data_IF_975665613560
#
_entry.id   IF_975665613560
#
_cell.length_a   1.000
_cell.length_b   1.000
_cell.length_c   1.000
_cell.angle_alpha   90.00
_cell.angle_beta   90.00
_cell.angle_gamma   90.00
#
_symmetry.space_group_name_H-M   'P 1'
#
loop_
_entity.id
_entity.type
_entity.pdbx_description
1 polymer ?
#
# COMPACT_ATOMS: atom_id res chain seq x y z
N UNK A 1 -19.14 3.59 2.15
CA UNK A 1 -18.68 3.47 3.12
C UNK A 1 -19.99 3.59 4.36
N UNK A 2 -21.14 5.00 4.35
CA UNK A 2 -21.76 5.40 4.98
C UNK A 2 -23.25 4.16 4.80
N UNK A 3 -23.20 3.60 3.83
CA UNK A 3 -24.41 2.63 3.58
C UNK A 3 -24.03 1.14 4.27
N UNK A 4 -22.61 0.89 4.16
CA UNK A 4 -21.99 -0.77 5.35
C UNK A 4 -21.83 0.21 6.66
N UNK A 5 -21.54 1.30 7.08
CA UNK A 5 -22.14 1.69 8.59
C UNK A 5 -23.55 1.38 8.66
N UNK A 6 -24.53 2.06 8.25
CA UNK A 6 -25.90 1.95 8.57
C UNK A 6 -26.48 0.73 8.04
N UNK A 7 -26.30 0.00 7.43
CA UNK A 7 -27.45 -1.44 6.74
C UNK A 7 -26.70 -2.59 7.61
N UNK A 8 -25.00 -2.94 7.81
CA UNK A 8 -24.44 -3.47 8.35
C UNK A 8 -23.50 -3.40 9.79
N UNK A 9 -23.93 -2.36 10.65
CA UNK A 9 -23.54 -1.55 11.76
C UNK A 9 -21.66 -1.85 11.73
N UNK A 10 -21.08 -1.51 10.79
CA UNK A 10 -19.75 -1.59 10.90
C UNK A 10 -18.78 -0.20 11.41
N UNK A 11 -18.32 -0.63 12.53
CA UNK A 11 -17.77 0.53 13.09
C UNK A 11 -17.18 1.61 12.26
N UNK A 12 -17.42 2.79 12.34
CA UNK A 12 -17.29 4.05 11.90
C UNK A 12 -15.39 4.69 12.04
N UNK A 13 -15.32 4.23 13.21
CA UNK A 13 -13.99 4.47 13.72
C UNK A 13 -12.78 3.59 13.37
N UNK A 14 -13.15 2.28 12.80
CA UNK A 14 -12.63 0.81 11.97
C UNK A 14 -12.62 0.73 10.75
N UNK A 15 -12.59 1.29 9.55
CA UNK A 15 -12.90 1.86 8.61
C UNK A 15 -11.07 1.75 7.89
N UNK A 16 -10.98 0.83 6.99
CA UNK A 16 -9.89 0.83 6.48
C UNK A 16 -9.62 0.25 5.36
N UNK A 17 -9.28 0.51 4.38
CA UNK A 17 -8.99 0.78 2.68
C UNK A 17 -7.98 -0.32 2.15
N UNK A 18 -7.87 -1.29 1.36
CA UNK A 18 -6.60 -1.95 0.36
C UNK A 18 -7.08 -1.97 -1.01
N UNK A 19 -6.33 -2.19 -1.66
CA UNK A 19 -6.39 -2.54 -3.10
C UNK A 19 -5.37 -3.00 -4.00
N UNK A 20 -5.64 -3.36 -5.37
CA UNK A 20 -4.14 -4.12 -5.92
C UNK A 20 -4.36 -2.84 -7.24
N UNK A 21 -2.89 -3.18 -7.60
CA UNK A 21 -2.57 -1.68 -9.23
C UNK A 21 -3.33 -0.33 -8.69
N UNK A 22 -4.53 -0.31 -10.15
CA UNK A 22 -5.08 0.66 -10.06
C UNK A 22 -5.85 1.13 -8.71
N UNK A 23 -6.14 -0.26 -8.16
CA UNK A 23 -7.46 0.10 -6.32
C UNK A 23 -5.95 0.26 -5.41
N UNK A 24 -4.57 0.25 -5.32
CA UNK A 24 -3.76 1.03 -4.62
C UNK A 24 -3.64 2.22 -4.66
N UNK A 25 -3.80 2.61 -6.13
CA UNK A 25 -3.72 3.80 -6.13
C UNK A 25 -4.90 4.69 -5.55
N UNK A 26 -6.03 3.95 -6.11
CA UNK A 26 -7.25 4.33 -5.35
C UNK A 26 -7.26 4.21 -3.97
N UNK A 27 -6.43 3.65 -3.47
CA UNK A 27 -6.59 3.44 -1.94
C UNK A 27 -5.51 4.76 -1.07
N UNK A 28 -4.19 5.25 -1.91
CA UNK A 28 -3.93 6.55 -1.54
C UNK A 28 -4.73 7.59 -1.85
N UNK A 29 -5.55 7.44 -2.95
CA UNK A 29 -6.39 8.87 -3.34
C UNK A 29 -7.59 8.98 -2.16
N UNK A 30 -8.02 8.01 -1.42
CA UNK A 30 -8.95 7.72 -0.59
C UNK A 30 -8.69 8.39 0.49
N UNK A 31 -7.10 7.53 0.67
CA UNK A 31 -7.00 8.18 2.31
C UNK A 31 -6.61 9.77 2.25
N UNK A 32 -5.89 10.35 1.16
CA UNK A 32 -5.64 11.81 0.92
C UNK A 32 -6.82 12.70 1.12
N UNK A 33 -8.26 11.94 0.36
CA UNK A 33 -9.38 12.97 0.32
C UNK A 33 -10.03 12.78 1.23
N UNK A 34 -10.21 11.57 2.29
CA UNK A 34 -11.02 11.30 3.17
C UNK A 34 -10.13 10.47 4.60
N UNK A 35 -8.96 11.45 4.61
CA UNK A 35 -8.42 10.51 6.23
C UNK A 35 -9.36 10.37 7.42
N UNK A 36 -9.84 11.51 7.50
CA UNK A 36 -10.46 11.64 8.82
C UNK A 36 -11.56 10.31 8.97
N UNK A 37 -12.16 9.32 7.89
CA UNK A 37 -12.82 8.44 7.75
C UNK A 37 -11.98 6.80 7.60
N UNK A 38 -10.45 7.09 7.83
CA UNK A 38 -10.08 5.78 7.41
C UNK A 38 -9.05 5.63 8.24
N UNK A 39 -9.15 4.48 9.13
CA UNK A 39 -8.09 3.88 10.45
C UNK A 39 -6.73 3.92 9.70
N UNK A 40 -6.71 3.01 8.62
CA UNK A 40 -5.42 2.59 8.14
C UNK A 40 -5.61 2.57 6.46
N UNK A 41 -4.64 2.66 5.55
CA UNK A 41 -4.69 1.52 4.34
C UNK A 41 -3.19 0.90 3.80
N UNK A 42 -3.69 -0.39 3.70
CA UNK A 42 -2.59 -1.32 2.28
C UNK A 42 -2.39 -1.50 1.10
N UNK A 43 -2.06 -0.08 0.12
CA UNK A 43 -2.21 0.07 -1.15
C UNK A 43 -1.11 -1.50 -1.25
N UNK A 44 -1.57 -2.80 -2.36
CA UNK A 44 -0.38 -3.54 -2.89
C UNK A 44 -0.09 -3.30 -4.48
N UNK A 45 0.90 -3.07 -4.95
CA UNK A 45 0.92 -2.76 -5.90
C UNK A 45 1.18 -1.70 -6.75
N UNK A 46 0.94 -0.64 -6.37
CA UNK A 46 0.41 0.72 -7.11
C UNK A 46 0.92 2.04 -6.75
N UNK A 47 1.08 3.05 -7.50
CA UNK A 47 1.67 4.41 -7.15
C UNK A 47 0.58 5.13 -6.12
N UNK A 48 0.94 5.80 -5.44
CA UNK A 48 0.48 7.54 -5.12
C UNK A 48 0.73 8.33 -6.59
N UNK A 49 -0.76 8.32 -7.12
CA UNK A 49 -0.68 9.20 -8.18
C UNK A 49 -1.04 10.61 -7.80
N UNK A 50 -1.43 11.17 -6.95
CA UNK A 50 -1.20 12.69 -6.57
C UNK A 50 0.02 13.11 -6.45
N UNK A 51 -0.13 14.48 -7.21
CA UNK A 51 1.21 15.29 -7.17
C UNK A 51 1.47 15.39 -5.83
N UNK A 52 0.66 15.89 -5.18
CA UNK A 52 0.01 16.63 -3.68
C UNK A 52 -0.78 16.46 -2.95
N UNK A 53 -0.34 14.91 -2.22
CA UNK A 53 -1.14 14.61 -1.17
C UNK A 53 -1.16 15.44 -0.12
N UNK A 54 -2.30 15.63 0.58
CA UNK A 54 -2.70 16.54 1.75
C UNK A 54 -3.89 15.76 2.63
N UNK A 55 -3.77 14.54 3.15
CA UNK A 55 -4.32 14.33 4.11
C UNK A 55 -4.85 14.83 4.93
N UNK A 56 -5.81 15.08 5.80
CA UNK A 56 -6.40 16.30 6.94
C UNK A 56 -5.80 15.56 8.19
N UNK A 57 -5.02 13.63 8.11
CA UNK A 57 -4.60 13.51 9.51
C UNK A 57 -3.20 12.08 8.97
N UNK A 58 -2.15 12.56 9.45
CA UNK A 58 -1.67 11.39 9.27
C UNK A 58 -2.22 9.59 9.51
N UNK A 59 -1.81 9.01 8.37
CA UNK A 59 -2.79 7.86 8.07
C UNK A 59 -1.93 6.90 8.10
N UNK A 60 -1.68 5.58 9.37
CA UNK A 60 -0.98 4.25 9.17
C UNK A 60 -1.18 3.64 7.99
N UNK A 61 0.02 3.25 7.09
CA UNK A 61 0.34 2.41 5.91
C UNK A 61 0.82 1.22 5.72
N UNK A 62 0.34 -0.08 5.04
CA UNK A 62 1.18 -0.84 4.98
C UNK A 62 1.53 -0.91 3.50
N UNK A 63 2.80 -0.42 2.81
CA UNK A 63 2.76 -0.80 1.23
C UNK A 63 3.27 -2.01 1.17
N UNK A 64 3.04 -2.58 0.28
CA UNK A 64 3.61 -3.96 -0.43
C UNK A 64 4.15 -3.87 -2.17
N UNK A 65 4.81 -4.48 -2.36
CA UNK A 65 5.47 -4.43 -3.65
C UNK A 65 6.50 -5.66 -4.37
N UNK A 66 6.03 -6.39 -5.27
CA UNK A 66 7.27 -7.17 -5.80
C UNK A 66 8.28 -6.56 -6.40
N UNK A 67 9.97 -7.28 -6.25
CA UNK A 67 10.74 -6.92 -7.11
C UNK A 67 11.02 -7.21 -8.53
N UNK A 68 10.12 -8.22 -8.56
CA UNK A 68 10.06 -8.91 -10.22
C UNK A 68 9.00 -8.03 -10.89
N UNK A 69 7.97 -7.26 -10.24
CA UNK A 69 7.04 -6.70 -11.44
C UNK A 69 7.59 -5.35 -12.16
N UNK A 70 6.68 -6.22 -13.07
CA UNK A 70 7.48 -6.07 -15.03
C UNK A 70 6.39 -4.13 -14.81
N UNK A 71 5.07 -4.25 -14.28
CA UNK A 71 4.38 -2.86 -14.63
C UNK A 71 4.83 -1.88 -13.59
N UNK A 72 5.02 -2.17 -12.32
CA UNK A 72 5.87 -1.63 -11.46
C UNK A 72 7.38 -1.53 -11.41
N UNK A 73 8.15 -1.31 -12.21
CA UNK A 73 9.62 -1.66 -11.95
C UNK A 73 9.96 -0.76 -10.72
N UNK A 74 11.12 -1.15 -9.73
CA UNK A 74 11.36 -0.57 -8.60
C UNK A 74 11.95 0.91 -8.65
N UNK A 75 13.06 0.78 -9.59
CA UNK A 75 13.63 1.58 -10.23
C UNK A 75 13.12 2.63 -11.10
N UNK A 76 11.77 2.57 -11.49
CA UNK A 76 11.01 2.99 -12.77
C UNK A 76 11.60 2.81 -13.76
N UNK A 77 11.10 3.62 -15.00
CA UNK A 77 11.90 2.69 -16.85
C UNK A 77 10.29 3.02 -17.54
N UNK A 78 10.92 2.85 -18.87
CA UNK A 78 9.73 2.22 -19.76
C UNK A 78 9.46 1.25 -19.63
N UNK A 79 8.18 0.96 -19.10
CA UNK A 79 7.14 -0.12 -19.36
C UNK A 79 6.04 -0.20 -20.58
N UNK A 80 6.40 -1.09 -21.11
CA UNK A 80 5.46 -1.79 -22.58
C UNK A 80 3.84 -2.11 -21.62
N UNK A 81 2.43 -1.33 -21.62
CA UNK A 81 1.17 -1.78 -21.21
C UNK A 81 0.95 -2.85 -21.84
N UNK A 82 0.46 -3.81 -21.69
CA UNK A 82 -0.47 -5.25 -22.86
C UNK A 82 -1.93 -4.25 -23.49
N UNK A 83 -2.34 -3.54 -22.94
CA UNK A 83 -3.92 -3.54 -22.92
C UNK A 83 -4.13 -1.92 -24.16
N UNK A 84 -2.54 -1.48 -23.78
CA UNK A 84 -2.80 -0.44 -24.96
C UNK A 84 -1.54 -0.23 -25.86
N UNK A 85 -0.39 -1.28 -25.83
CA UNK A 85 0.63 -1.28 -26.89
C UNK A 85 1.02 -0.09 -26.82
N UNK A 86 1.58 0.33 -25.76
CA UNK A 86 1.94 1.60 -25.48
C UNK A 86 3.13 1.78 -24.18
N UNK A 87 4.27 2.22 -24.62
CA UNK A 87 5.36 2.43 -24.07
C UNK A 87 5.12 3.67 -22.42
N UNK A 88 5.20 3.15 -21.59
CA UNK A 88 4.85 4.65 -20.76
C UNK A 88 5.78 4.34 -19.83
N UNK A 89 6.47 5.56 -19.70
CA UNK A 89 7.61 5.50 -18.59
C UNK A 89 6.70 5.63 -16.97
N UNK A 90 7.65 4.96 -16.23
CA UNK A 90 7.07 5.18 -14.49
C UNK A 90 8.41 5.83 -13.61
N UNK A 91 7.69 6.46 -13.12
CA UNK A 91 8.34 6.49 -12.05
C UNK A 91 9.31 5.61 -10.81
N UNK A 92 10.19 5.19 -10.57
CA UNK A 92 10.55 4.80 -9.18
C UNK A 92 9.76 4.91 -8.38
N UNK A 93 9.53 3.39 -7.69
CA UNK A 93 8.74 3.28 -6.39
C UNK A 93 8.57 4.08 -5.59
N UNK A 94 9.86 4.28 -4.85
CA UNK A 94 10.67 5.64 -4.05
C UNK A 94 10.17 6.64 -3.95
N UNK A 95 9.81 7.18 -5.41
CA UNK A 95 9.47 8.98 -5.31
C UNK A 95 7.77 8.74 -5.07
N UNK A 96 7.08 7.38 -4.29
CA UNK A 96 5.74 7.26 -4.12
C UNK A 96 5.79 7.23 -2.73
N UNK A 97 6.93 6.38 -2.15
CA UNK A 97 6.77 6.36 -0.71
C UNK A 97 7.56 7.61 -0.39
N UNK A 98 8.52 8.53 -0.90
CA UNK A 98 9.19 9.60 0.08
C UNK A 98 7.78 10.40 -0.18
N UNK A 99 7.47 10.57 -0.74
CA UNK A 99 5.86 11.89 -1.10
C UNK A 99 4.83 11.34 0.00
N UNK A 100 4.81 10.09 0.04
CA UNK A 100 3.51 9.49 0.52
C UNK A 100 4.35 10.03 2.52
N UNK A 101 5.48 9.36 2.82
CA UNK A 101 5.56 9.78 3.86
C UNK A 101 6.03 11.36 4.30
N UNK A 102 6.39 12.47 3.38
CA UNK A 102 5.94 13.98 3.32
C UNK A 102 4.89 14.43 4.13
N UNK A 103 3.43 13.47 3.12
CA UNK A 103 2.53 13.99 3.56
C UNK A 103 1.90 13.16 4.88
N UNK A 104 2.24 12.43 5.68
CA UNK A 104 2.50 11.38 6.61
C UNK A 104 3.04 12.54 7.94
N UNK A 105 3.91 13.47 7.40
CA UNK A 105 5.33 13.31 8.44
C UNK A 105 5.83 12.85 9.04
N UNK A 106 6.13 11.62 8.15
CA UNK A 106 7.15 10.61 8.15
C UNK A 106 8.57 11.44 7.73
N UNK A 107 9.61 10.75 7.96
CA UNK A 107 11.43 10.90 7.60
C UNK A 107 10.85 10.03 5.80
N UNK A 108 11.46 11.00 4.87
CA UNK A 108 11.16 10.69 3.81
C UNK A 108 12.70 9.27 3.23
N UNK A 109 13.51 9.09 4.45
CA UNK A 109 14.33 8.00 4.02
C UNK A 109 13.89 6.75 4.96
N UNK A 110 13.48 5.83 5.10
CA UNK A 110 13.02 4.62 5.37
C UNK A 110 14.29 3.96 6.66
N UNK A 111 14.53 3.11 7.83
CA UNK A 111 15.12 2.43 8.44
C UNK A 111 14.72 1.17 8.02
N UNK A 112 16.06 0.26 7.60
CA UNK A 112 15.38 -1.22 7.55
C UNK A 112 15.33 -2.18 8.75
N UNK A 113 13.73 -2.66 8.69
CA UNK A 113 13.80 -3.51 9.99
C UNK A 113 13.75 -4.77 9.68
N UNK A 114 13.79 -5.61 9.02
CA UNK A 114 14.14 -6.86 8.07
C UNK A 114 14.03 -6.99 6.70
N UNK A 115 15.24 -7.76 6.38
CA UNK A 115 15.70 -8.70 5.62
C UNK A 115 16.39 -9.94 5.57
N UNK A 116 15.25 -10.99 5.02
CA UNK A 116 15.46 -12.38 4.82
C UNK A 116 15.83 -13.10 3.52
N UNK A 117 16.15 -12.24 2.89
CA UNK A 117 16.32 -12.25 1.40
C UNK A 117 15.44 -12.57 0.23
N UNK A 118 14.61 -12.64 1.17
CA UNK A 118 12.51 -13.22 0.64
C UNK A 118 11.71 -12.08 0.26
N UNK A 119 11.59 -11.61 1.45
CA UNK A 119 11.03 -10.39 2.20
C UNK A 119 11.56 -9.27 2.70
N UNK A 120 11.43 -7.76 2.19
CA UNK A 120 12.42 -7.03 2.85
C UNK A 120 11.31 -5.72 3.80
N UNK A 121 11.26 -5.32 4.62
CA UNK A 121 10.64 -4.32 5.18
C UNK A 121 11.51 -2.93 5.57
N UNK A 122 10.92 -1.97 5.28
CA UNK A 122 11.29 -0.65 5.08
C UNK A 122 10.46 -0.12 5.95
N UNK A 123 10.73 0.88 7.13
CA UNK A 123 9.97 1.46 7.71
C UNK A 123 10.54 3.08 7.44
N UNK A 124 9.56 3.93 7.54
CA UNK A 124 9.46 5.36 7.24
C UNK A 124 9.55 6.09 8.82
N UNK A 125 9.69 6.72 9.47
CA UNK A 125 9.76 7.40 11.25
C UNK A 125 8.89 8.09 10.88
N UNK A 126 7.75 8.30 11.85
CA UNK A 126 7.05 9.23 12.02
C UNK A 126 6.00 9.46 13.26
N UNK A 127 4.79 9.76 12.66
CA UNK A 127 3.87 10.03 14.09
C UNK A 127 2.60 9.18 13.71
N UNK A 128 2.75 8.03 12.53
CA UNK A 128 2.35 6.87 12.57
C UNK A 128 3.24 6.06 11.80
N UNK A 129 2.80 4.88 11.91
CA UNK A 129 3.22 3.29 11.00
C UNK A 129 3.05 3.49 9.72
N UNK A 130 4.23 3.45 8.89
CA UNK A 130 4.19 3.56 7.77
C UNK A 130 5.42 2.37 7.21
N UNK A 131 5.18 1.12 7.08
CA UNK A 131 5.69 0.72 6.47
C UNK A 131 6.17 -0.01 4.66
N UNK A 132 7.04 -0.18 3.89
CA UNK A 132 6.79 -0.74 3.03
C UNK A 132 7.71 -2.34 2.83
N UNK A 133 7.07 -3.05 2.28
CA UNK A 133 7.58 -4.71 1.98
C UNK A 133 7.30 -4.52 0.63
N UNK A 134 8.49 -5.19 0.74
CA UNK A 134 9.12 -5.62 -1.03
C UNK A 134 9.21 -7.22 -0.74
N UNK A 135 8.55 -7.72 -1.66
CA UNK A 135 8.90 -9.46 -1.60
C UNK A 135 9.92 -9.62 -3.47
N UNK A 136 10.94 -10.32 -2.71
CA UNK A 136 11.79 -10.21 -3.69
C UNK A 136 11.66 -11.19 -5.51
N UNK A 137 10.84 -12.22 -5.30
CA UNK A 137 10.77 -13.50 -6.37
C UNK A 137 9.38 -13.07 -6.86
N UNK A 138 8.35 -11.67 -5.67
CA UNK A 138 7.16 -11.27 -6.86
C UNK A 138 6.80 -10.43 -7.88
N UNK A 139 6.05 -10.65 -8.83
CA UNK A 139 5.89 -10.06 -9.97
C UNK A 139 4.12 -8.90 -9.84
N UNK A 140 3.52 -8.77 -10.34
CA UNK A 140 2.29 -7.53 -10.24
C UNK A 140 1.18 -8.67 -9.96
N UNK A 141 1.94 -9.00 -8.74
CA UNK A 141 0.07 -9.93 -8.33
C UNK A 141 0.15 -9.64 -7.00
N UNK A 142 -0.94 -9.99 -6.35
CA UNK A 142 -1.50 -10.31 -4.99
C UNK A 142 -0.48 -11.04 -4.25
N UNK A 143 0.46 -11.14 -3.65
CA UNK A 143 1.01 -12.13 -2.81
C UNK A 143 0.13 -13.25 -1.95
N UNK A 144 1.00 -14.36 -2.08
CA UNK A 144 -0.69 -15.44 -1.47
C UNK A 144 -1.88 -15.42 -2.31
N UNK A 145 -2.14 -14.87 -3.20
CA UNK A 145 -3.26 -14.69 -4.03
C UNK A 145 -3.24 -15.82 -5.02
N UNK A 146 -4.57 -16.45 -5.09
CA UNK A 146 -5.15 -17.63 -6.02
C UNK A 146 -4.97 -17.30 -7.21
N UNK A 147 -5.31 -16.07 -7.76
CA UNK A 147 -5.80 -15.19 -9.04
C UNK A 147 -4.33 -14.72 -9.29
N UNK A 148 -3.99 -15.34 -10.77
CA UNK A 148 -2.55 -15.45 -11.31
C UNK A 148 -2.64 -14.41 -12.26
N UNK A 149 -2.13 -13.37 -13.20
CA UNK A 149 -1.69 -12.61 -14.21
C UNK A 149 -0.77 -13.47 -14.68
N UNK A 150 -0.43 -13.29 -16.26
CA UNK A 150 0.25 -13.95 -16.99
C UNK A 150 1.80 -13.47 -17.17
N UNK A 151 2.19 -14.58 -16.25
CA UNK A 151 3.92 -14.05 -16.08
C UNK A 151 4.66 -12.96 -16.88
N UNK A 152 4.38 -13.22 -17.99
CA UNK A 152 5.07 -12.57 -19.38
C UNK A 152 4.78 -11.29 -19.21
N UNK A 153 3.47 -10.89 -18.60
CA UNK A 153 3.23 -9.33 -18.35
C UNK A 153 3.47 -8.60 -16.78
N UNK A 154 3.35 -9.54 -15.93
CA UNK A 154 3.38 -9.39 -14.57
C UNK A 154 4.90 -9.58 -13.81
N UNK A 155 4.84 -10.90 -14.36
CA UNK A 155 6.16 -11.23 -13.42
C UNK A 155 5.61 -12.38 -12.98
N UNK A 156 6.30 -13.38 -12.14
CA UNK A 156 6.03 -14.65 -11.28
C UNK A 156 5.42 -14.03 -10.29
N UNK A 157 4.00 -14.96 -9.89
CA UNK A 157 3.42 -15.18 -8.42
C UNK A 157 4.62 -15.16 -7.49
N UNK A 158 4.15 -14.78 -6.08
CA UNK A 158 4.98 -15.20 -4.88
C UNK A 158 3.54 -15.79 -4.01
N UNK A 159 4.03 -16.54 -3.01
CA UNK A 159 3.55 -17.32 -2.08
C UNK A 159 4.23 -17.20 -0.65
N UNK A 160 5.80 -16.06 -0.57
CA UNK A 160 6.36 -15.95 0.33
C UNK A 160 6.13 -15.32 1.70
N UNK A 161 5.05 -14.47 1.22
CA UNK A 161 3.40 -13.76 2.19
C UNK A 161 2.61 -13.80 1.54
N UNK A 162 1.86 -14.27 2.54
CA UNK A 162 -0.28 -13.70 2.57
C UNK A 162 -0.21 -12.61 3.14
N UNK A 163 -0.26 -12.00 1.75
CA UNK A 163 -0.39 -10.37 1.45
C UNK A 163 -2.19 -10.31 2.63
N UNK A 164 -3.05 -10.89 2.48
CA UNK A 164 -4.42 -10.67 3.58
C UNK A 164 -3.98 -10.96 4.69
N UNK A 165 -3.57 -11.90 5.08
CA UNK A 165 -3.17 -12.14 6.55
C UNK A 165 -2.67 -10.93 7.20
N UNK A 166 -1.39 -10.75 6.34
CA UNK A 166 -0.39 -9.94 6.86
C UNK A 166 -0.97 -7.98 7.01
N UNK A 167 -2.00 -7.86 5.67
CA UNK A 167 -2.56 -6.89 5.82
C UNK A 167 -3.67 -7.04 6.83
N UNK A 168 -4.52 -7.75 7.32
CA UNK A 168 -5.55 -7.84 8.43
C UNK A 168 -5.14 -7.71 9.34
N UNK A 169 -3.58 -8.67 9.75
CA UNK A 169 -2.47 -8.41 11.13
C UNK A 169 -2.25 -7.23 11.21
N UNK A 170 -2.22 -6.31 10.22
CA UNK A 170 -1.42 -4.52 10.35
C UNK A 170 -3.29 -3.83 10.90
N UNK A 171 -4.20 -3.89 10.02
CA UNK A 171 -5.08 -3.51 10.37
C UNK A 171 -5.54 -3.62 11.93
N UNK A 172 -5.54 -5.18 12.38
CA UNK A 172 -5.95 -4.94 13.56
C UNK A 172 -4.82 -4.15 14.81
N UNK A 173 -3.64 -3.93 14.45
CA UNK A 173 -2.39 -3.83 15.38
C UNK A 173 -3.23 -2.23 15.55
N UNK A 174 -3.19 -1.96 14.49
CA UNK A 174 -3.87 -0.18 14.55
C UNK A 174 -5.20 0.16 15.40
N UNK A 175 -6.43 -0.76 15.17
CA UNK A 175 -7.33 -0.94 16.00
C UNK A 175 -7.05 -1.28 17.44
N UNK A 176 -6.54 -1.76 17.27
CA UNK A 176 -5.70 -1.97 19.60
C UNK A 176 -5.15 -0.67 19.51
N UNK A 177 -4.41 -0.04 18.74
CA UNK A 177 -3.93 1.61 18.94
C UNK A 177 -5.36 2.17 19.32
N UNK A 178 -6.01 2.45 18.63
CA UNK A 178 -7.12 3.62 19.08
C UNK A 178 -8.21 3.28 20.36
N UNK A 179 -8.23 2.69 20.98
CA UNK A 179 -9.54 2.49 22.13
C UNK A 179 -8.57 3.07 23.12
N UNK A 180 -7.44 3.48 23.39
CA UNK A 180 -7.10 4.83 24.18
C UNK A 180 -7.68 5.89 24.38
N UNK A 181 -8.56 6.44 23.13
CA UNK A 181 -8.91 8.05 23.56
C UNK A 181 -10.47 7.51 23.30
N UNK A 182 -11.39 6.89 24.53
CA UNK A 182 -12.71 7.61 25.48
C UNK A 182 -13.03 8.86 24.80
N UNK A 183 -13.86 9.26 24.02
CA UNK A 183 -14.22 11.10 24.15
C UNK A 183 -15.13 10.86 25.65
N UNK A 184 -14.86 12.11 26.04
CA UNK A 184 -15.05 12.74 27.38
C UNK A 184 -16.65 12.97 27.13
#
# INVERSE_FOLDING_TARGET
MDDAIIRLRADARNIFVTGFSNGAGMTFRLAAEAANRVAAIAPVAGYCWLRDPRPARPVPTLYTVGARDLLLPLRGGDVRLPWRNRLVRRPPITDTLERWARALGCAEAPVLQQDDQTVRVDRYRGPVVFDAVTVEDLGHHWPGGGAQLNPRVAGPPSNAVNATEMIWAFFKSVMNTGTGAAPL
#
